data_IF_719499134986
#
_entry.id   IF_719499134986
#
_cell.length_a   1.000
_cell.length_b   1.000
_cell.length_c   1.000
_cell.angle_alpha   90.00
_cell.angle_beta   90.00
_cell.angle_gamma   90.00
#
_symmetry.space_group_name_H-M   'P 1'
#
loop_
_entity.id
_entity.type
_entity.pdbx_description
1 polymer ?
#
# COMPACT_ATOMS: atom_id res chain seq x y z
N UNK A 1 27.71 -1.79 3.77
CA UNK A 1 26.94 -1.92 2.66
C UNK A 1 27.00 -3.07 1.82
N UNK A 2 26.20 -4.25 2.05
CA UNK A 2 26.45 -5.59 1.79
C UNK A 2 25.06 -5.42 0.41
N UNK A 3 25.75 -5.33 -0.72
CA UNK A 3 24.53 -5.78 -1.94
C UNK A 3 24.19 -7.66 -1.51
N UNK A 4 22.87 -7.44 -1.44
CA UNK A 4 22.27 -8.50 -1.63
C UNK A 4 20.56 -8.64 -1.86
N UNK A 5 20.17 -8.40 -2.96
CA UNK A 5 19.10 -9.09 -3.48
C UNK A 5 18.71 -8.02 -4.73
N UNK A 6 19.75 -7.19 -5.79
CA UNK A 6 19.57 -6.58 -6.66
C UNK A 6 19.40 -7.53 -8.14
N UNK A 7 18.32 -7.34 -8.66
CA UNK A 7 17.41 -8.23 -9.87
C UNK A 7 17.88 -7.16 -11.27
N UNK A 8 17.98 -7.76 -12.09
CA UNK A 8 18.73 -7.09 -13.15
C UNK A 8 17.58 -6.75 -13.98
N UNK A 9 17.09 -5.66 -15.21
CA UNK A 9 16.15 -5.43 -15.59
C UNK A 9 15.42 -6.51 -16.51
N UNK A 10 16.42 -7.44 -16.91
CA UNK A 10 15.78 -8.42 -17.90
C UNK A 10 15.67 -9.56 -16.48
N UNK A 11 16.11 -9.67 -15.86
CA UNK A 11 15.33 -10.87 -14.43
C UNK A 11 14.36 -10.22 -14.25
N UNK A 12 13.96 -9.53 -14.10
CA UNK A 12 12.54 -8.63 -13.70
C UNK A 12 11.19 -9.01 -14.79
N UNK A 13 11.65 -8.40 -16.29
CA UNK A 13 10.85 -8.77 -16.91
C UNK A 13 10.66 -9.78 -17.30
N UNK A 14 11.67 -11.25 -17.36
CA UNK A 14 10.97 -12.81 -17.22
C UNK A 14 10.09 -13.10 -15.84
N UNK A 15 10.41 -12.19 -15.05
CA UNK A 15 9.91 -12.69 -13.33
C UNK A 15 8.09 -12.41 -13.45
N UNK A 16 8.04 -11.39 -13.64
CA UNK A 16 7.07 -10.28 -14.22
C UNK A 16 5.86 -10.63 -15.31
N UNK A 17 6.93 -11.66 -16.54
CA UNK A 17 6.42 -11.37 -18.12
C UNK A 17 6.18 -10.35 -18.55
N UNK A 18 6.84 -8.92 -18.30
CA UNK A 18 6.65 -7.99 -19.47
C UNK A 18 7.89 -8.09 -20.02
N UNK A 19 7.63 -6.56 -20.87
CA UNK A 19 8.97 -6.08 -21.03
C UNK A 19 9.83 -5.32 -20.67
N UNK A 20 11.01 -5.27 -21.22
CA UNK A 20 12.24 -4.16 -20.57
C UNK A 20 11.37 -2.75 -20.76
N UNK A 21 10.88 -2.10 -21.39
CA UNK A 21 10.23 -1.29 -21.59
C UNK A 21 9.39 -0.71 -20.70
N UNK A 22 8.54 -1.87 -20.06
CA UNK A 22 7.12 -1.70 -19.06
C UNK A 22 8.33 -1.76 -17.75
N UNK A 23 9.41 -2.21 -17.60
CA UNK A 23 10.23 -2.18 -16.26
C UNK A 23 10.78 -1.14 -16.07
N UNK A 24 11.14 -0.14 -17.21
CA UNK A 24 11.65 1.26 -17.18
C UNK A 24 10.24 1.59 -17.26
N UNK A 25 9.15 1.53 -17.34
CA UNK A 25 7.65 2.59 -16.92
C UNK A 25 7.55 2.37 -15.74
N UNK A 26 7.74 0.71 -14.84
CA UNK A 26 7.73 0.84 -13.50
C UNK A 26 8.57 1.50 -12.71
N UNK A 27 9.64 1.50 -13.15
CA UNK A 27 10.31 2.41 -12.58
C UNK A 27 10.54 3.75 -12.59
N UNK A 28 9.84 4.72 -13.40
CA UNK A 28 9.57 5.65 -13.72
C UNK A 28 7.99 5.78 -12.79
N UNK A 29 7.55 5.26 -12.98
CA UNK A 29 6.24 5.64 -11.78
C UNK A 29 6.51 5.24 -10.25
N UNK A 30 7.75 4.71 -10.28
CA UNK A 30 7.74 4.11 -8.79
C UNK A 30 7.35 3.15 -7.90
N UNK A 31 6.86 2.18 -9.22
CA UNK A 31 5.99 0.90 -8.62
C UNK A 31 7.08 -0.15 -8.46
N UNK A 32 8.30 0.12 -9.36
CA UNK A 32 9.57 -0.63 -8.89
C UNK A 32 10.35 0.26 -8.28
N UNK A 33 11.69 -0.45 -7.30
CA UNK A 33 12.46 0.76 -6.84
C UNK A 33 13.87 0.36 -7.62
N UNK A 34 15.18 0.91 -7.43
CA UNK A 34 16.14 0.89 -8.24
C UNK A 34 17.04 0.61 -6.68
N UNK A 35 17.90 -0.58 -7.02
CA UNK A 35 18.42 -1.02 -5.79
C UNK A 35 20.14 -0.35 -5.86
N UNK A 36 20.65 0.21 -7.11
CA UNK A 36 21.83 0.65 -7.32
C UNK A 36 22.14 0.05 -8.96
N UNK A 37 23.66 -0.05 -8.92
CA UNK A 37 24.35 -0.34 -10.22
C UNK A 37 25.02 -1.31 -9.84
N UNK A 38 25.60 -2.27 -10.54
CA UNK A 38 26.46 -3.18 -11.15
C UNK A 38 27.54 -3.35 -11.78
N UNK A 39 28.54 -2.23 -11.79
CA UNK A 39 28.68 -1.80 -13.49
C UNK A 39 28.06 -0.91 -13.92
N UNK A 40 27.52 -1.60 -15.45
CA UNK A 40 26.52 -0.29 -15.94
C UNK A 40 24.97 -1.12 -15.86
N UNK A 41 25.03 -2.13 -15.25
CA UNK A 41 24.12 -2.74 -15.15
C UNK A 41 23.02 -2.18 -13.76
N UNK A 42 22.04 -2.11 -13.93
CA UNK A 42 20.85 -1.11 -13.44
C UNK A 42 20.41 -2.45 -12.66
N UNK A 43 20.40 -2.22 -10.86
CA UNK A 43 20.01 -3.03 -10.21
C UNK A 43 18.51 -2.86 -9.58
N UNK A 44 17.46 -3.60 -9.91
CA UNK A 44 16.24 -3.64 -8.97
C UNK A 44 15.98 -4.21 -7.98
N UNK A 45 15.12 -3.67 -6.92
CA UNK A 45 15.37 -4.05 -5.18
C UNK A 45 14.31 -5.04 -6.18
N UNK A 46 14.62 -6.36 -5.11
CA UNK A 46 13.88 -7.93 -5.20
C UNK A 46 12.40 -7.83 -4.61
N UNK A 47 12.36 -7.28 -3.39
CA UNK A 47 11.15 -6.78 -2.51
C UNK A 47 10.31 -6.17 -3.30
N UNK A 48 10.83 -5.55 -3.89
CA UNK A 48 9.49 -4.33 -4.86
C UNK A 48 8.86 -5.25 -6.11
N UNK A 49 9.81 -6.14 -6.66
CA UNK A 49 9.37 -7.34 -7.93
C UNK A 49 8.54 -8.31 -6.93
N UNK A 50 8.81 -8.58 -6.02
CA UNK A 50 7.68 -9.68 -5.28
C UNK A 50 6.46 -8.81 -5.05
N UNK A 51 6.43 -7.89 -4.84
CA UNK A 51 5.36 -7.01 -4.43
C UNK A 51 4.63 -6.96 -5.07
N UNK A 52 5.20 -6.56 -6.43
CA UNK A 52 4.42 -6.72 -7.71
C UNK A 52 3.90 -7.64 -8.46
N UNK A 53 4.32 -8.91 -7.92
CA UNK A 53 4.52 -9.98 -8.83
C UNK A 53 3.15 -10.60 -8.46
N UNK A 54 2.99 -10.10 -6.83
CA UNK A 54 2.16 -10.67 -5.88
C UNK A 54 0.16 -9.84 -6.26
N UNK A 55 0.79 -8.42 -6.88
CA UNK A 55 -0.06 -7.64 -6.90
C UNK A 55 -0.88 -8.21 -8.52
N UNK A 56 -0.18 -8.76 -9.28
CA UNK A 56 -0.08 -9.45 -10.32
C UNK A 56 0.21 -8.01 -12.06
N UNK A 57 0.34 -8.22 -12.67
CA UNK A 57 0.31 -7.11 -13.70
C UNK A 57 -1.20 -6.86 -14.67
N UNK A 58 -2.59 -6.88 -13.68
CA UNK A 58 -3.67 -6.82 -14.63
C UNK A 58 -3.65 -5.60 -14.83
N UNK A 59 -4.14 -6.01 -16.63
CA UNK A 59 -3.88 -4.53 -17.46
C UNK A 59 -5.38 -3.73 -17.05
N UNK A 60 -5.18 -2.25 -17.17
CA UNK A 60 -6.39 -1.37 -16.32
C UNK A 60 -5.73 -0.12 -16.29
N UNK A 61 -6.48 1.12 -16.17
CA UNK A 61 -6.20 1.83 -15.70
C UNK A 61 -6.32 2.48 -14.52
N UNK A 62 -5.74 2.39 -13.37
CA UNK A 62 -5.89 2.74 -12.03
C UNK A 62 -6.55 3.63 -12.09
N UNK A 63 -7.54 3.71 -10.82
CA UNK A 63 -8.37 4.94 -10.19
C UNK A 63 -7.53 6.16 -9.97
N UNK A 64 -7.92 7.17 -10.26
CA UNK A 64 -7.60 8.32 -9.76
C UNK A 64 -7.59 7.88 -8.06
N UNK A 65 -6.54 9.21 -7.13
CA UNK A 65 -7.04 9.23 -5.69
C UNK A 65 -8.33 9.02 -4.91
N UNK A 66 -8.52 10.48 -5.60
CA UNK A 66 -10.36 10.30 -5.35
C UNK A 66 -11.05 9.51 -5.18
N UNK A 67 -11.08 8.86 -6.85
CA UNK A 67 -11.77 7.66 -6.94
C UNK A 67 -11.38 6.51 -6.13
N UNK A 68 -10.35 6.54 -6.00
CA UNK A 68 -10.01 5.04 -4.94
C UNK A 68 -9.98 4.93 -3.64
N UNK A 69 -9.81 6.36 -2.98
CA UNK A 69 -10.59 6.86 -1.92
C UNK A 69 -12.37 6.57 -1.24
N UNK A 70 -12.70 7.09 -2.55
CA UNK A 70 -14.18 6.85 -2.75
C UNK A 70 -14.52 5.39 -2.68
N UNK A 71 -14.00 4.14 -3.21
CA UNK A 71 -14.55 3.22 -3.66
C UNK A 71 -14.09 2.51 -1.97
N UNK A 72 -12.82 2.88 -1.41
CA UNK A 72 -12.50 2.09 -0.64
C UNK A 72 -13.58 2.79 0.89
N UNK A 73 -13.89 3.80 0.88
CA UNK A 73 -14.87 4.43 1.85
C UNK A 73 -16.24 3.68 1.76
N UNK A 74 -16.32 3.49 0.26
CA UNK A 74 -18.29 3.31 0.04
C UNK A 74 -17.68 1.37 0.34
N UNK A 75 -16.63 0.66 0.30
CA UNK A 75 -16.78 -0.66 0.72
C UNK A 75 -16.61 -0.72 2.52
N UNK A 76 -16.09 0.41 2.90
CA UNK A 76 -15.92 0.53 4.57
C UNK A 76 -17.24 0.74 5.06
N UNK A 77 -18.39 0.93 4.39
CA UNK A 77 -19.99 1.32 5.03
C UNK A 77 -20.13 2.60 4.21
N UNK A 78 -18.83 3.84 4.62
CA UNK A 78 -18.94 5.30 4.91
C UNK A 78 -19.35 5.80 3.49
N UNK A 79 -19.98 7.23 3.83
CA UNK A 79 -20.26 8.04 2.40
C UNK A 79 -19.26 8.93 2.32
N UNK A 80 -18.81 8.95 0.99
CA UNK A 80 -18.17 9.86 0.73
C UNK A 80 -18.15 10.79 0.36
N UNK A 81 -18.58 12.09 0.55
CA UNK A 81 -19.22 13.52 0.26
C UNK A 81 -17.95 14.04 -0.31
N UNK A 82 -16.77 13.68 -0.89
CA UNK A 82 -16.38 14.69 -2.01
C UNK A 82 -16.45 13.97 -3.64
N UNK A 83 -17.70 12.73 -3.86
CA UNK A 83 -17.74 12.94 -4.78
C UNK A 83 -19.68 13.10 -5.07
N UNK A 84 -19.76 13.21 -6.07
CA UNK A 84 -21.16 13.42 -6.34
C UNK A 84 -22.41 12.16 -6.21
N UNK A 85 -23.83 12.38 -6.15
CA UNK A 85 -24.41 11.46 -6.00
C UNK A 85 -24.12 10.30 -7.05
N UNK A 86 -23.90 10.87 -8.69
CA UNK A 86 -24.00 9.99 -9.59
C UNK A 86 -22.74 9.62 -9.61
N UNK A 87 -21.72 9.94 -9.56
CA UNK A 87 -20.07 9.09 -9.06
C UNK A 87 -20.56 8.37 -8.44
N UNK A 88 -21.24 8.03 -7.29
CA UNK A 88 -21.18 7.62 -5.97
C UNK A 88 -22.25 5.93 -6.39
N UNK A 89 -23.01 6.08 -7.53
CA UNK A 89 -24.09 4.99 -7.91
C UNK A 89 -23.54 4.44 -8.57
N UNK A 90 -22.38 4.97 -9.89
CA UNK A 90 -21.69 4.52 -11.04
C UNK A 90 -20.16 3.19 -9.83
N UNK A 91 -19.62 3.80 -9.16
CA UNK A 91 -18.73 3.05 -8.22
C UNK A 91 -19.57 1.91 -7.46
N UNK A 92 -20.50 2.10 -6.75
CA UNK A 92 -21.27 1.11 -6.18
C UNK A 92 -21.51 -0.11 -7.45
N UNK A 93 -21.88 0.21 -8.83
CA UNK A 93 -22.17 -0.60 -9.46
C UNK A 93 -21.11 -1.46 -9.68
N UNK A 94 -19.69 -0.59 -9.83
CA UNK A 94 -19.01 -1.13 -10.77
C UNK A 94 -17.91 -1.89 -9.48
N UNK A 95 -18.22 -2.26 -8.05
CA UNK A 95 -17.46 -2.61 -7.45
C UNK A 95 -18.39 -3.93 -7.10
N UNK A 96 -19.62 -4.01 -7.48
CA UNK A 96 -20.17 -5.33 -7.45
C UNK A 96 -19.96 -6.78 -8.59
N UNK A 97 -19.13 -5.87 -9.30
CA UNK A 97 -18.16 -6.66 -10.45
C UNK A 97 -17.07 -7.07 -10.29
N UNK A 98 -16.05 -6.71 -9.38
CA UNK A 98 -15.06 -6.74 -8.90
C UNK A 98 -14.41 -7.88 -7.85
N UNK A 99 -13.88 -8.44 -8.21
CA UNK A 99 -12.44 -9.01 -6.79
C UNK A 99 -11.73 -7.99 -6.05
N UNK A 100 -11.42 -8.99 -5.10
CA UNK A 100 -10.17 -8.10 -3.84
C UNK A 100 -8.89 -8.08 -4.96
N UNK A 101 -8.40 -8.79 -5.87
CA UNK A 101 -7.29 -8.26 -6.37
C UNK A 101 -7.65 -7.06 -7.58
N UNK A 102 -8.60 -7.22 -7.65
CA UNK A 102 -8.82 -6.17 -8.97
C UNK A 102 -9.31 -4.58 -8.32
N UNK A 103 -9.79 -4.60 -6.63
CA UNK A 103 -9.63 -3.55 -6.10
C UNK A 103 -8.21 -3.61 -5.91
N UNK A 104 -7.36 -3.73 -4.93
CA UNK A 104 -6.11 -3.86 -4.31
C UNK A 104 -5.53 -2.81 -6.29
N UNK A 105 -5.93 -3.29 -7.34
CA UNK A 105 -5.18 -3.22 -8.30
C UNK A 105 -5.51 -1.72 -8.94
N UNK A 106 -6.66 -2.01 -8.89
CA UNK A 106 -7.84 -0.71 -9.59
C UNK A 106 -7.06 0.62 -8.08
N UNK A 107 -7.15 0.41 -6.90
CA UNK A 107 -6.97 1.16 -5.85
C UNK A 107 -5.39 1.72 -5.38
N UNK A 108 -4.52 1.26 -6.33
CA UNK A 108 -2.78 1.56 -6.52
C UNK A 108 -2.94 3.22 -6.04
N UNK A 109 -3.51 4.00 -6.97
CA UNK A 109 -3.12 5.06 -6.85
C UNK A 109 -3.34 5.91 -5.58
N UNK A 110 -4.09 5.19 -4.95
CA UNK A 110 -4.95 5.97 -3.62
C UNK A 110 -3.71 6.80 -2.76
N UNK A 111 -2.42 6.54 -2.83
CA UNK A 111 -1.62 6.90 -1.41
C UNK A 111 0.00 6.81 -2.78
N UNK A 112 1.19 7.55 -1.97
CA UNK A 112 2.57 7.64 -2.85
C UNK A 112 2.69 6.47 -1.30
N UNK A 113 3.54 5.28 -1.57
CA UNK A 113 4.00 4.65 -0.71
C UNK A 113 5.56 4.96 -0.47
N UNK A 114 6.06 5.07 0.91
CA UNK A 114 7.40 5.36 1.15
C UNK A 114 8.02 4.55 2.27
N UNK A 115 9.10 3.58 2.43
CA UNK A 115 9.82 2.56 3.08
C UNK A 115 10.84 2.72 4.23
N UNK A 116 11.25 3.11 4.71
CA UNK A 116 11.85 3.15 5.52
C UNK A 116 12.02 2.08 6.71
N UNK A 117 13.42 2.27 7.03
CA UNK A 117 13.97 1.64 8.12
C UNK A 117 14.25 2.83 9.55
N UNK A 118 13.63 2.30 10.64
CA UNK A 118 13.49 2.88 11.99
C UNK A 118 14.32 1.96 13.06
N UNK A 119 15.46 3.12 13.91
CA UNK A 119 15.33 2.27 15.05
C UNK A 119 14.20 2.26 15.84
N UNK A 120 13.74 1.18 16.98
CA UNK A 120 13.42 0.78 17.62
C UNK A 120 12.64 1.62 18.83
N UNK A 121 13.07 2.78 19.22
CA UNK A 121 12.53 3.91 19.16
C UNK A 121 11.63 4.68 18.82
N UNK A 122 12.28 5.38 17.33
CA UNK A 122 11.88 6.00 16.11
C UNK A 122 10.46 5.39 15.52
N UNK A 123 10.76 3.78 15.63
CA UNK A 123 9.39 3.17 15.54
C UNK A 123 8.08 3.61 16.53
N UNK A 124 8.72 3.14 18.18
CA UNK A 124 7.85 3.42 18.89
C UNK A 124 6.72 4.81 18.35
N UNK A 125 7.89 6.08 18.40
CA UNK A 125 7.47 7.05 18.24
C UNK A 125 6.77 7.33 17.27
N UNK A 126 7.02 6.63 16.11
CA UNK A 126 5.82 6.68 14.76
C UNK A 126 4.33 6.14 14.70
N UNK A 127 4.08 5.36 16.13
CA UNK A 127 2.76 4.80 16.12
C UNK A 127 1.83 6.28 16.62
N UNK A 128 2.16 7.72 17.01
CA UNK A 128 1.97 8.63 17.65
C UNK A 128 1.26 9.56 16.14
N UNK A 129 2.37 9.45 15.39
CA UNK A 129 2.05 10.19 14.12
C UNK A 129 1.80 9.73 12.94
N UNK A 130 1.01 8.35 12.59
CA UNK A 130 0.71 7.82 12.03
C UNK A 130 -1.12 7.47 11.97
N UNK A 131 -1.68 7.94 10.83
CA UNK A 131 -3.16 7.08 11.05
C UNK A 131 -3.22 5.40 10.63
N UNK A 132 -3.19 4.54 11.34
CA UNK A 132 -2.53 3.33 11.66
C UNK A 132 -3.58 2.61 10.31
N UNK A 133 -2.36 1.86 9.77
CA UNK A 133 -2.80 1.03 8.47
C UNK A 133 -2.39 -0.53 8.28
N UNK A 134 -2.54 -1.54 7.83
CA UNK A 134 -1.52 -2.61 7.59
C UNK A 134 -1.64 -3.70 8.95
N UNK A 135 -0.35 -3.98 9.36
CA UNK A 135 -0.55 -4.45 10.40
C UNK A 135 -0.25 -3.74 11.91
N UNK A 136 -0.26 -2.39 11.39
CA UNK A 136 -0.18 -1.39 12.62
C UNK A 136 -1.38 -1.07 13.13
N UNK A 137 -2.56 -1.11 12.31
CA UNK A 137 -3.70 -1.25 12.90
C UNK A 137 -4.29 -2.18 13.43
N UNK A 138 -3.58 -3.24 13.90
CA UNK A 138 -3.95 -4.90 14.32
C UNK A 138 -3.77 -4.47 16.00
N UNK A 139 -3.17 -3.19 16.48
CA UNK A 139 -3.31 -2.49 17.70
C UNK A 139 -4.40 -2.42 18.22
N UNK A 140 -5.41 -2.09 17.25
CA UNK A 140 -6.58 -1.69 17.61
C UNK A 140 -7.45 -3.12 17.95
N UNK A 141 -7.98 -3.33 19.20
CA UNK A 141 -8.88 -4.71 19.17
C UNK A 141 -9.81 -5.19 18.44
N UNK A 142 -10.44 -3.88 17.95
CA UNK A 142 -12.07 -4.07 17.15
C UNK A 142 -11.46 -4.35 15.38
N UNK A 143 -10.18 -3.83 15.20
CA UNK A 143 -9.96 -4.40 13.93
C UNK A 143 -9.01 -5.54 14.07
N UNK A 144 -8.46 -5.64 14.55
CA UNK A 144 -7.87 -7.19 15.16
C UNK A 144 -8.52 -8.23 14.91
N UNK A 145 -9.80 -7.86 15.35
CA UNK A 145 -10.76 -9.01 15.48
C UNK A 145 -11.39 -9.28 14.07
N UNK A 146 -11.76 -8.29 13.51
CA UNK A 146 -12.15 -8.17 11.75
C UNK A 146 -11.26 -8.74 10.96
N UNK A 147 -10.26 -8.56 11.49
CA UNK A 147 -9.25 -9.03 10.32
C UNK A 147 -8.79 -10.66 10.85
N UNK A 148 -9.13 -10.93 12.19
CA UNK A 148 -8.78 -12.71 12.52
C UNK A 148 -7.39 -12.00 13.02
N UNK A 149 -6.72 -11.35 13.46
CA UNK A 149 -5.11 -11.03 13.10
C UNK A 149 -4.90 -10.41 14.87
N UNK A 150 -3.71 -10.62 15.21
CA UNK A 150 -3.49 -9.95 16.52
C UNK A 150 -2.37 -8.79 16.17
N UNK A 151 -2.06 -7.71 16.76
CA UNK A 151 -1.43 -6.94 17.09
C UNK A 151 0.29 -7.12 17.42
N UNK A 152 0.92 -6.19 16.60
CA UNK A 152 1.92 -6.02 17.16
C UNK A 152 3.22 -6.95 16.43
N UNK A 153 3.49 -6.63 14.87
CA UNK A 153 4.00 -6.93 13.73
C UNK A 153 5.85 -5.97 13.72
N UNK A 154 6.20 -5.68 14.82
CA UNK A 154 7.41 -4.54 14.95
C UNK A 154 7.49 -4.24 13.84
N UNK A 155 6.29 -3.70 13.10
CA UNK A 155 6.12 -2.56 12.08
C UNK A 155 5.39 -1.09 11.99
N UNK A 156 6.10 -0.44 11.64
CA UNK A 156 5.15 0.82 11.77
C UNK A 156 4.31 1.13 10.53
N UNK A 157 3.22 0.82 10.15
CA UNK A 157 2.84 1.02 9.09
C UNK A 157 1.43 2.41 9.00
N UNK A 158 1.28 3.26 8.23
CA UNK A 158 0.04 4.31 8.50
C UNK A 158 -0.11 5.32 7.67
N UNK A 159 -1.07 5.86 7.28
CA UNK A 159 -1.35 7.49 6.85
C UNK A 159 -0.77 8.72 7.25
N UNK A 160 -0.03 9.71 6.20
CA UNK A 160 0.36 10.77 6.43
C UNK A 160 -0.15 11.36 5.43
N UNK A 161 -0.24 12.66 5.83
CA UNK A 161 -0.73 14.35 4.77
C UNK A 161 0.30 14.67 3.68
N UNK A 162 0.40 14.44 2.53
CA UNK A 162 1.00 15.01 1.53
C UNK A 162 2.12 16.09 2.59
N UNK A 163 3.10 16.03 2.02
CA UNK A 163 4.60 16.67 2.63
C UNK A 163 4.83 16.83 3.85
N UNK A 164 4.34 15.50 4.81
CA UNK A 164 4.92 15.51 6.18
C UNK A 164 5.81 14.33 6.06
N UNK A 165 6.00 13.26 5.04
CA UNK A 165 6.83 12.20 4.74
C UNK A 165 8.14 12.69 5.32
N UNK A 166 9.07 14.15 4.56
CA UNK A 166 10.07 14.28 4.80
C UNK A 166 10.32 15.01 6.14
N UNK A 167 9.64 15.69 6.79
CA UNK A 167 9.43 15.77 7.81
C UNK A 167 9.95 14.99 9.10
N UNK A 168 9.13 13.94 8.65
CA UNK A 168 9.18 12.50 9.50
C UNK A 168 10.22 12.00 9.53
N UNK A 169 10.61 11.99 8.37
CA UNK A 169 12.08 10.73 7.84
C UNK A 169 13.20 11.89 9.06
N UNK A 170 13.21 13.10 8.55
CA UNK A 170 14.45 13.76 9.35
C UNK A 170 14.53 13.97 10.92
N UNK A 171 13.24 13.81 11.18
CA UNK A 171 12.49 13.92 12.89
C UNK A 171 13.14 12.77 13.93
N UNK A 172 13.22 11.59 13.13
CA UNK A 172 12.91 10.37 13.17
C UNK A 172 13.96 9.57 13.05
N UNK A 173 14.98 10.15 12.27
CA UNK A 173 15.87 9.32 11.82
C UNK A 173 15.71 8.37 11.20
N UNK A 174 15.01 8.25 9.88
CA UNK A 174 14.37 7.06 8.74
C UNK A 174 15.52 7.21 7.85
N UNK A 175 15.65 5.67 7.07
CA UNK A 175 16.64 5.80 6.30
C UNK A 175 15.60 5.26 5.62
N UNK A 176 15.88 5.64 3.95
CA UNK A 176 15.08 4.63 2.98
C UNK A 176 15.77 3.33 2.45
N UNK A 177 14.66 2.52 2.44
CA UNK A 177 14.87 0.95 3.00
C UNK A 177 13.50 -0.02 1.92
N UNK A 178 14.34 -0.25 1.40
CA UNK A 178 12.69 -0.88 0.44
C UNK A 178 11.96 -2.06 1.23
N UNK A 179 13.39 -2.62 2.23
CA UNK A 179 12.94 -3.83 3.19
C UNK A 179 13.09 -2.94 4.35
N UNK A 180 12.87 -1.94 4.92
CA UNK A 180 12.52 -1.32 5.51
C UNK A 180 11.32 -1.61 6.41
N UNK A 181 11.20 -1.51 8.32
CA UNK A 181 10.48 -1.78 9.31
C UNK A 181 9.35 -0.45 8.89
N UNK A 182 9.15 0.34 8.36
CA UNK A 182 8.17 1.53 8.29
C UNK A 182 7.89 1.80 7.00
N UNK A 183 6.25 1.97 6.96
CA UNK A 183 5.09 2.01 5.41
C UNK A 183 4.84 3.16 5.69
N UNK A 184 5.36 4.59 5.13
CA UNK A 184 4.18 5.40 5.41
C UNK A 184 3.66 5.67 3.85
N UNK A 185 2.13 6.14 4.00
CA UNK A 185 1.60 6.19 2.48
C UNK A 185 0.87 7.74 2.63
N UNK A 186 2.03 8.43 1.88
CA UNK A 186 1.16 9.51 1.65
C UNK A 186 -0.26 10.01 0.86
N UNK A 187 -0.64 11.06 1.72
CA UNK A 187 -2.24 10.82 0.76
C UNK A 187 -2.58 13.06 0.38
N UNK A 188 -3.16 12.53 -0.32
CA UNK A 188 -3.20 13.92 -0.86
C UNK A 188 -4.79 14.66 0.12
N UNK A 189 -5.93 13.26 -0.02
CA UNK A 189 -7.08 13.79 0.64
C UNK A 189 -7.31 13.13 2.28
N UNK A 190 -7.70 14.67 2.82
CA UNK A 190 -8.33 14.08 4.08
C UNK A 190 -9.62 13.34 4.78
N UNK A 191 -10.34 13.55 3.88
CA UNK A 191 -11.72 13.44 3.97
C UNK A 191 -12.01 11.77 4.28
N UNK A 192 -11.50 11.12 3.78
CA UNK A 192 -12.00 9.07 3.87
C UNK A 192 -10.69 8.80 5.56
N UNK A 193 -10.45 10.28 5.98
CA UNK A 193 -10.26 9.49 7.64
C UNK A 193 -11.10 10.03 8.92
N UNK A 194 -12.13 9.31 8.33
CA UNK A 194 -13.69 9.72 9.72
C UNK A 194 -13.04 9.29 11.18
N UNK A 195 -13.21 10.87 11.73
CA UNK A 195 -12.36 10.16 13.51
C UNK A 195 -10.87 10.32 13.35
N UNK A 196 -10.42 10.17 12.40
CA UNK A 196 -8.73 9.84 12.56
C UNK A 196 -7.90 8.43 12.18
N UNK A 197 -9.69 7.65 11.17
CA UNK A 197 -9.30 6.12 11.43
C UNK A 197 -9.22 6.14 10.02
N UNK A 198 -8.16 5.46 9.72
CA UNK A 198 -8.38 4.54 8.30
C UNK A 198 -9.73 3.89 7.77
N UNK A 199 -10.16 4.14 6.54
CA UNK A 199 -11.68 3.00 6.18
C UNK A 199 -10.89 1.88 6.20
N UNK A 200 -11.71 0.68 6.68
CA UNK A 200 -11.35 -1.02 6.81
C UNK A 200 -10.71 -1.78 5.43
N UNK A 201 -11.83 -0.67 4.38
CA UNK A 201 -10.79 -1.39 3.16
C UNK A 201 -9.27 -0.85 2.83
N UNK A 202 -9.24 -0.04 3.02
CA UNK A 202 -7.91 0.60 3.12
C UNK A 202 -6.58 -0.17 3.50
N UNK A 203 -7.47 -0.51 5.05
CA UNK A 203 -6.23 -1.48 5.75
C UNK A 203 -6.43 -2.54 5.23
N UNK A 204 -7.01 -3.45 4.25
CA UNK A 204 -7.24 -4.54 3.98
C UNK A 204 -6.36 -4.60 2.98
N UNK A 205 -6.54 -2.95 1.79
CA UNK A 205 -5.46 -3.40 0.65
C UNK A 205 -4.21 -3.24 1.19
N UNK A 206 -3.64 -2.62 2.39
CA UNK A 206 -2.90 -2.45 2.67
C UNK A 206 -1.86 -3.81 2.97
N UNK A 207 -2.37 -4.60 3.80
CA UNK A 207 -2.37 -6.06 4.30
C UNK A 207 -2.16 -6.94 3.40
N UNK A 208 -2.95 -6.44 1.78
CA UNK A 208 -2.79 -7.57 0.48
C UNK A 208 -1.26 -6.97 -0.27
N UNK A 209 -1.02 -6.00 0.02
CA UNK A 209 0.56 -6.03 -0.29
C UNK A 209 1.90 -6.15 0.35
N UNK A 210 1.29 -6.73 1.61
CA UNK A 210 2.24 -7.35 2.66
C UNK A 210 3.24 -8.33 1.77
N UNK A 211 4.24 -8.54 2.46
CA UNK A 211 4.98 -10.25 1.66
C UNK A 211 4.89 -11.43 2.69
N UNK A 212 3.99 -10.75 4.17
CA UNK A 212 3.25 -12.04 4.64
C UNK A 212 2.30 -12.67 4.28
N UNK A 213 2.21 -14.17 3.64
CA UNK A 213 1.24 -14.71 3.43
C UNK A 213 -0.12 -14.48 4.69
N UNK A 214 0.24 -14.45 6.09
CA UNK A 214 -0.64 -14.06 6.62
C UNK A 214 -1.52 -13.24 6.64
N UNK A 215 -1.01 -11.86 6.26
CA UNK A 215 -1.38 -10.68 6.14
C UNK A 215 -2.51 -10.22 5.16
N UNK A 216 -1.62 -11.03 3.72
CA UNK A 216 -2.31 -10.82 2.40
C UNK A 216 -3.58 -11.65 2.37
N UNK A 217 -3.64 -12.72 3.09
CA UNK A 217 -4.87 -13.57 2.98
C UNK A 217 -5.90 -13.05 3.86
N UNK A 218 -5.54 -12.43 5.26
CA UNK A 218 -6.45 -11.64 5.40
C UNK A 218 -7.14 -10.58 5.03
N UNK A 219 -6.21 -9.58 4.59
CA UNK A 219 -6.55 -8.24 3.78
C UNK A 219 -7.58 -9.00 2.28
N UNK A 220 -6.92 -9.67 2.07
CA UNK A 220 -8.04 -10.40 0.76
C UNK A 220 -9.09 -10.73 1.29
N UNK A 221 -9.60 -11.89 2.63
CA UNK A 221 -10.90 -12.30 2.75
C UNK A 221 -11.80 -10.85 3.20
N UNK A 222 -11.12 -10.23 3.88
CA UNK A 222 -11.98 -8.35 4.55
C UNK A 222 -12.95 -8.06 3.39
N UNK A 223 -11.47 -8.00 2.08
CA UNK A 223 -11.93 -7.13 0.89
C UNK A 223 -13.25 -8.42 0.32
N UNK A 224 -12.83 -9.43 0.30
CA UNK A 224 -14.27 -9.90 -0.43
C UNK A 224 -15.48 -10.28 0.59
N UNK A 225 -15.38 -10.40 2.02
CA UNK A 225 -16.52 -9.78 2.72
C UNK A 225 -17.14 -8.54 2.25
N UNK A 226 -16.40 -7.56 2.48
CA UNK A 226 -16.61 -6.18 2.15
C UNK A 226 -17.58 -6.09 0.65
N UNK A 227 -16.88 -6.89 -0.48
CA UNK A 227 -17.81 -6.58 -1.66
C UNK A 227 -19.22 -7.57 -1.83
N UNK A 228 -19.68 -8.43 -0.87
CA UNK A 228 -20.66 -8.89 -0.36
C UNK A 228 -21.69 -8.93 0.37
N UNK A 229 -21.45 -7.87 1.10
CA UNK A 229 -22.68 -7.17 1.94
C UNK A 229 -23.33 -6.51 1.73
#
# INVERSE_FOLDING_TARGET
MQYKNGMTVGEVGERLGITRASVHDLLDSGQLTASGRAGRMLLIDRSSVERLALAGTRRGRAWTAKTAWAALALLSGQNPTWISSSEKSRLKRRLRELDADAIRVLARNKDKTHRYRATPDGLAALYDHLIPSGASAMREESIAGTFGMAGGSGTAEGYVMAGDVSALADAFGLVEDPDGNTIIHEVDLHEPFVGGQAPVAAIAVDLMDSLATRERSAGQRVINELLHD
#
